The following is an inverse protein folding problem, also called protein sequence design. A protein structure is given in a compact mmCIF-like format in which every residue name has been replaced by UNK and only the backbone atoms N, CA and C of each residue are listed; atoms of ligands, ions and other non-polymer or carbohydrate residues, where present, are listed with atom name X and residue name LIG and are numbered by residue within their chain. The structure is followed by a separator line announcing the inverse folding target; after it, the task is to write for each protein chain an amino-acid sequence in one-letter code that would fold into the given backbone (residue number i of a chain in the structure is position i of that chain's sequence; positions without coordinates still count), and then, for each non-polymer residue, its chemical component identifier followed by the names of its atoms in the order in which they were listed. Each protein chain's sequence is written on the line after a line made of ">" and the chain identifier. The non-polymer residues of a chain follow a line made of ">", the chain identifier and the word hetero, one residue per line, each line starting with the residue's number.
data_IF_276976822448
#
_entry.id   IF_276976822448
#
_cell.length_a   1.000
_cell.length_b   1.000
_cell.length_c   1.000
_cell.angle_alpha   90.00
_cell.angle_beta   90.00
_cell.angle_gamma   90.00
#
_symmetry.space_group_name_H-M   'P 1'
#
loop_
_entity.id
_entity.type
_entity.pdbx_description
1 polymer ?
#
# COMPACT_ATOMS: atom_id res chain seq x y z
N UNK A 1 -21.59 -19.35 -16.21
CA UNK A 1 -20.56 -19.20 -15.64
C UNK A 1 -19.94 -18.30 -16.91
N UNK A 2 -19.44 -16.94 -16.47
CA UNK A 2 -19.27 -15.71 -17.21
C UNK A 2 -17.63 -16.02 -16.96
N UNK A 3 -16.83 -15.50 -17.65
CA UNK A 3 -15.34 -15.31 -17.84
C UNK A 3 -15.43 -13.38 -17.76
N UNK A 4 -14.60 -12.91 -16.60
CA UNK A 4 -14.46 -11.44 -16.10
C UNK A 4 -13.09 -11.40 -16.23
N UNK A 5 -12.67 -9.91 -16.26
CA UNK A 5 -11.09 -9.70 -15.94
C UNK A 5 -11.65 -8.89 -14.56
N UNK A 6 -10.19 -8.83 -13.63
CA UNK A 6 -10.64 -8.28 -12.45
C UNK A 6 -10.75 -6.45 -12.69
N UNK A 7 -10.09 -6.12 -13.77
CA UNK A 7 -10.22 -4.73 -14.35
C UNK A 7 -12.04 -4.06 -14.73
N UNK A 8 -12.24 -5.73 -15.02
CA UNK A 8 -13.83 -5.30 -15.33
C UNK A 8 -14.76 -4.99 -14.04
N UNK A 9 -14.52 -5.97 -13.15
CA UNK A 9 -15.07 -6.01 -12.03
C UNK A 9 -14.48 -4.49 -10.76
N UNK A 10 -13.17 -4.02 -10.89
CA UNK A 10 -13.07 -2.79 -10.92
C UNK A 10 -13.74 -1.26 -11.53
N UNK A 11 -14.20 -1.96 -13.18
CA UNK A 11 -14.28 -0.58 -13.37
C UNK A 11 -16.16 -0.63 -13.05
N UNK A 12 -16.72 -1.65 -12.59
CA UNK A 12 -18.37 -1.70 -12.43
C UNK A 12 -18.04 -1.14 -11.13
N UNK A 13 -17.09 -1.10 -10.16
CA UNK A 13 -16.98 -0.62 -8.70
C UNK A 13 -17.14 0.50 -9.47
N UNK A 14 -16.07 1.25 -9.61
CA UNK A 14 -16.15 2.53 -10.73
C UNK A 14 -17.59 3.32 -10.76
N UNK A 15 -18.11 2.68 -11.66
CA UNK A 15 -19.23 3.10 -12.18
C UNK A 15 -20.11 3.12 -10.99
N UNK A 16 -20.31 2.62 -9.87
CA UNK A 16 -21.40 2.34 -8.58
C UNK A 16 -20.95 3.70 -8.08
N UNK A 17 -19.89 3.67 -7.78
CA UNK A 17 -19.26 5.02 -6.54
C UNK A 17 -19.55 6.52 -7.47
N UNK A 18 -19.17 6.24 -8.41
CA UNK A 18 -19.26 7.72 -9.19
C UNK A 18 -20.72 8.68 -8.73
N UNK A 19 -21.75 7.89 -8.62
CA UNK A 19 -22.85 8.82 -8.51
C UNK A 19 -22.64 9.25 -6.67
N UNK A 20 -22.40 8.78 -6.25
CA UNK A 20 -22.19 8.98 -4.06
C UNK A 20 -20.33 9.45 -4.00
N UNK A 21 -19.80 9.78 -4.83
CA UNK A 21 -18.28 9.54 -4.15
C UNK A 21 -18.03 11.23 -4.26
N UNK A 22 -18.54 11.88 -5.09
CA UNK A 22 -18.34 13.50 -4.39
C UNK A 22 -18.71 13.97 -2.85
N UNK A 23 -19.74 12.96 -2.39
CA UNK A 23 -19.95 13.13 -1.17
C UNK A 23 -18.93 12.81 0.17
N UNK A 24 -18.27 11.47 -0.63
CA UNK A 24 -17.46 11.05 0.33
C UNK A 24 -15.96 12.13 0.30
N UNK A 25 -15.40 12.58 -0.68
CA UNK A 25 -14.53 13.78 -1.13
C UNK A 25 -14.79 14.64 -0.29
N UNK A 26 -16.22 15.28 0.06
CA UNK A 26 -16.28 16.36 0.47
C UNK A 26 -16.21 15.81 2.07
N UNK A 27 -16.68 14.36 2.80
CA UNK A 27 -16.13 14.58 4.31
C UNK A 27 -15.12 14.14 4.45
N UNK A 28 -14.39 13.54 3.48
CA UNK A 28 -12.58 13.70 3.62
C UNK A 28 -12.16 15.20 3.78
N UNK A 29 -11.82 15.77 3.07
CA UNK A 29 -12.18 17.45 3.10
C UNK A 29 -12.24 18.18 4.66
N UNK A 30 -13.77 17.74 4.70
CA UNK A 30 -13.89 18.12 6.31
C UNK A 30 -13.81 17.52 7.23
N UNK A 31 -12.92 16.62 7.31
CA UNK A 31 -12.12 16.02 7.99
C UNK A 31 -10.34 15.77 8.36
N UNK A 32 -10.18 16.93 7.19
CA UNK A 32 -9.32 16.80 7.05
C UNK A 32 -8.06 15.46 7.35
N UNK A 33 -8.75 14.96 6.30
CA UNK A 33 -8.34 13.42 6.01
C UNK A 33 -7.88 12.65 4.88
N UNK A 34 -6.35 12.79 4.61
CA UNK A 34 -5.65 13.03 3.00
C UNK A 34 -6.57 12.74 2.26
N UNK A 35 -6.79 13.96 1.48
CA UNK A 35 -7.66 13.97 0.64
C UNK A 35 -6.88 14.45 -1.13
N UNK A 36 -7.46 14.01 -2.04
CA UNK A 36 -6.59 13.19 -3.27
C UNK A 36 -6.37 14.66 -3.81
N UNK A 37 -6.91 15.78 -3.84
CA UNK A 37 -6.95 16.85 -3.98
C UNK A 37 -7.73 17.12 -5.58
N UNK A 38 -9.13 16.22 -5.66
CA UNK A 38 -10.16 16.18 -7.05
C UNK A 38 -11.34 17.04 -6.53
N UNK A 39 -11.36 17.96 -7.90
CA UNK A 39 -12.44 18.69 -8.20
C UNK A 39 -14.07 17.41 -7.87
N UNK A 40 -14.71 18.41 -7.26
CA UNK A 40 -15.91 17.62 -7.61
C UNK A 40 -16.62 17.40 -9.24
N UNK A 41 -16.55 16.33 -9.60
CA UNK A 41 -17.26 15.97 -11.38
C UNK A 41 -15.87 15.48 -11.78
N UNK A 42 -14.50 15.19 -10.95
CA UNK A 42 -13.59 14.34 -11.75
C UNK A 42 -14.20 12.99 -11.35
N UNK A 43 -13.44 12.23 -12.61
CA UNK A 43 -13.29 10.87 -12.53
C UNK A 43 -12.87 10.51 -11.04
N UNK A 44 -13.55 9.09 -10.80
CA UNK A 44 -13.02 8.01 -9.71
C UNK A 44 -11.59 7.47 -10.39
N UNK A 45 -10.88 7.91 -9.27
CA UNK A 45 -9.41 7.32 -9.67
C UNK A 45 -9.16 6.07 -8.60
N UNK A 46 -8.13 4.92 -9.16
CA UNK A 46 -7.69 3.68 -8.58
C UNK A 46 -7.40 3.64 -6.78
N UNK A 47 -6.96 4.87 -6.49
CA UNK A 47 -7.15 5.10 -5.40
C UNK A 47 -8.07 5.26 -4.22
N UNK A 48 -9.10 6.11 -5.05
CA UNK A 48 -10.58 5.59 -4.23
C UNK A 48 -11.20 4.11 -4.75
N UNK A 49 -10.88 3.61 -5.32
CA UNK A 49 -11.63 2.45 -5.86
C UNK A 49 -10.94 1.28 -4.53
N UNK A 50 -9.87 1.72 -4.28
CA UNK A 50 -8.83 1.23 -3.42
C UNK A 50 -9.58 1.34 -1.99
N UNK A 51 -9.48 2.45 -1.72
CA UNK A 51 -10.57 2.43 0.06
C UNK A 51 -11.45 1.92 -0.12
N UNK A 52 -12.33 2.29 -1.02
CA UNK A 52 -13.90 1.44 -1.42
C UNK A 52 -13.72 0.26 -1.08
N UNK A 53 -12.64 -0.51 -1.76
CA UNK A 53 -12.93 -2.17 -1.71
C UNK A 53 -12.38 -2.51 -0.06
N UNK A 54 -11.11 -1.68 0.24
CA UNK A 54 -10.69 -2.19 1.36
C UNK A 54 -11.63 -1.65 2.70
N UNK A 55 -12.47 -0.96 2.64
CA UNK A 55 -13.34 -0.37 3.52
C UNK A 55 -14.82 -1.68 3.68
N UNK A 56 -14.86 -2.10 2.67
CA UNK A 56 -16.55 -2.72 2.31
C UNK A 56 -16.67 -3.91 2.83
N UNK A 57 -17.24 -3.85 4.20
CA UNK A 57 -17.78 -5.24 4.94
C UNK A 57 -18.60 -6.11 4.11
N UNK A 58 -18.95 -5.83 3.10
CA UNK A 58 -19.61 -6.64 2.70
C UNK A 58 -18.80 -8.04 1.55
N UNK A 59 -17.51 -7.27 1.68
CA UNK A 59 -16.76 -8.04 0.78
C UNK A 59 -15.43 -9.04 1.64
N UNK A 60 -15.36 -10.63 1.52
CA UNK A 60 -14.23 -11.06 2.08
C UNK A 60 -13.17 -10.66 1.81
N UNK A 61 -11.94 -11.28 2.29
CA UNK A 61 -11.00 -10.86 2.82
C UNK A 61 -9.54 -11.32 1.41
N UNK A 62 -10.22 -12.80 0.65
CA UNK A 62 -9.68 -12.85 -0.50
C UNK A 62 -10.44 -12.38 -1.67
N UNK A 63 -11.37 -11.65 -1.64
CA UNK A 63 -11.70 -10.92 -2.91
C UNK A 63 -11.55 -9.45 -2.58
N UNK A 64 -11.34 -8.67 -1.57
CA UNK A 64 -10.66 -7.48 -1.43
C UNK A 64 -8.99 -7.88 -1.67
N UNK A 65 -8.34 -8.72 -1.59
CA UNK A 65 -7.16 -9.01 -1.74
C UNK A 65 -6.97 -8.87 -3.37
N UNK A 66 -7.93 -9.83 -3.90
CA UNK A 66 -7.40 -9.52 -5.39
C UNK A 66 -8.02 -8.66 -6.34
N UNK A 67 -9.33 -7.71 -5.87
CA UNK A 67 -9.42 -6.80 -6.22
C UNK A 67 -8.18 -5.73 -5.92
N UNK A 68 -7.62 -5.64 -4.96
CA UNK A 68 -6.71 -4.64 -4.73
C UNK A 68 -5.06 -4.73 -5.54
N UNK A 69 -5.16 -6.67 -5.25
CA UNK A 69 -3.59 -6.95 -5.95
C UNK A 69 -3.83 -6.97 -7.20
N UNK A 70 -3.54 -6.44 -8.45
CA UNK A 70 -3.70 -6.48 -9.66
C UNK A 70 -2.41 -7.76 -10.16
N UNK A 71 -1.58 -8.21 -9.03
CA UNK A 71 -0.43 -9.08 -9.72
C UNK A 71 0.36 -8.87 -10.45
N UNK A 72 0.93 -9.32 -11.28
CA UNK A 72 2.06 -9.45 -12.04
C UNK A 72 1.97 -8.68 -13.69
N UNK A 73 0.28 -9.39 -14.08
CA UNK A 73 -0.05 -9.05 -14.97
C UNK A 73 -0.76 -8.12 -15.47
N UNK A 74 -0.99 -7.21 -14.07
CA UNK A 74 -2.34 -6.04 -14.07
C UNK A 74 -3.97 -6.64 -13.99
N UNK A 75 -4.50 -6.19 -13.99
CA UNK A 75 -5.86 -6.71 -13.65
C UNK A 75 -6.67 -7.13 -14.79
N UNK A 76 -6.23 -6.40 -15.95
CA UNK A 76 -6.61 -6.62 -17.14
C UNK A 76 -6.32 -8.54 -17.43
N UNK A 77 -5.34 -8.82 -17.42
CA UNK A 77 -5.35 -10.41 -17.21
C UNK A 77 -5.12 -11.21 -16.59
N UNK A 78 -5.78 -10.87 -15.36
CA UNK A 78 -6.61 -11.44 -14.22
C UNK A 78 -7.25 -11.80 -14.60
N UNK A 79 -8.53 -13.22 -14.90
CA UNK A 79 -9.51 -13.61 -15.48
C UNK A 79 -10.20 -13.97 -14.16
N UNK A 80 -11.54 -14.13 -13.96
CA UNK A 80 -12.43 -15.22 -13.18
C UNK A 80 -13.38 -15.46 -13.92
N UNK A 81 -13.74 -16.95 -12.96
CA UNK A 81 -15.08 -17.57 -13.66
C UNK A 81 -16.18 -17.03 -12.43
N UNK A 82 -16.78 -16.51 -12.80
CA UNK A 82 -18.25 -16.56 -11.83
C UNK A 82 -19.58 -16.65 -12.42
N UNK A 83 -20.63 -17.46 -11.10
CA UNK A 83 -21.75 -17.59 -11.61
C UNK A 83 -22.53 -16.05 -11.43
N UNK A 84 -23.64 -16.31 -12.25
CA UNK A 84 -24.78 -15.13 -12.49
C UNK A 84 -25.55 -14.72 -11.46
N UNK A 85 -25.76 -15.97 -10.20
CA UNK A 85 -26.10 -15.22 -8.69
C UNK A 85 -25.15 -14.41 -7.84
N UNK A 86 -23.32 -15.01 -8.40
CA UNK A 86 -22.19 -14.13 -7.11
C UNK A 86 -22.04 -12.89 -7.65
N UNK A 87 -22.15 -12.77 -9.36
CA UNK A 87 -22.39 -11.91 -9.99
C UNK A 87 -23.09 -10.38 -9.67
N UNK A 88 -24.61 -11.18 -9.73
CA UNK A 88 -25.49 -10.49 -8.88
C UNK A 88 -25.56 -9.81 -7.51
N UNK A 89 -25.26 -10.76 -6.80
CA UNK A 89 -25.03 -10.56 -5.22
C UNK A 89 -23.47 -9.71 -5.20
N UNK A 90 -22.34 -9.65 -6.24
CA UNK A 90 -21.56 -8.73 -5.83
C UNK A 90 -21.79 -7.14 -6.40
N UNK A 91 -22.47 -6.99 -7.06
CA UNK A 91 -23.14 -5.57 -7.93
C UNK A 91 -24.54 -5.07 -6.63
N UNK A 92 -24.80 -6.17 -6.17
CA UNK A 92 -25.46 -5.35 -4.82
C UNK A 92 -25.09 -5.03 -3.67
N UNK A 93 -24.48 -5.94 -3.09
CA UNK A 93 -23.30 -5.84 -1.86
C UNK A 93 -22.17 -4.08 -2.59
N UNK A 94 -21.74 -4.32 -3.45
CA UNK A 94 -21.04 -3.17 -4.11
C UNK A 94 -22.17 -1.58 -3.59
N UNK A 95 -23.14 -2.00 -4.27
CA UNK A 95 -24.31 -0.75 -4.31
C UNK A 95 -24.49 -0.52 -3.02
N UNK A 96 -24.81 -1.28 -2.22
CA UNK A 96 -24.98 -1.12 -0.54
C UNK A 96 -24.32 -0.63 0.24
N UNK A 97 -22.58 -0.71 0.10
CA UNK A 97 -22.09 -0.27 0.58
C UNK A 97 -21.62 1.18 0.01
N UNK A 98 -22.04 1.70 -1.35
CA UNK A 98 -21.37 2.49 -1.62
C UNK A 98 -22.52 4.00 -1.25
N UNK A 99 -23.99 3.49 -0.91
CA UNK A 99 -24.99 4.46 0.05
C UNK A 99 -24.60 4.45 1.14
N UNK A 100 -23.47 3.69 1.88
CA UNK A 100 -23.83 3.56 3.10
C UNK A 100 -23.39 4.91 4.18
N UNK A 101 -23.53 5.07 5.41
CA UNK A 101 -23.33 6.16 5.87
C UNK A 101 -21.42 6.19 6.22
N UNK A 102 -21.09 4.92 6.67
CA UNK A 102 -19.70 4.75 6.96
C UNK A 102 -18.82 4.78 5.68
N UNK A 103 -19.09 4.62 4.24
CA UNK A 103 -18.48 5.06 3.13
C UNK A 103 -18.53 6.50 2.84
N UNK A 104 -20.10 7.19 3.00
CA UNK A 104 -20.33 8.29 2.34
C UNK A 104 -19.39 9.63 3.26
N UNK A 105 -19.06 8.99 4.73
CA UNK A 105 -19.16 9.90 6.09
C UNK A 105 -17.21 10.20 5.97
N UNK A 106 -16.58 8.88 5.27
CA UNK A 106 -15.33 8.66 5.61
C UNK A 106 -14.83 7.97 6.95
N UNK A 107 -16.15 7.49 7.26
CA UNK A 107 -16.14 6.61 8.60
C UNK A 107 -15.30 5.73 8.10
N UNK A 108 -14.14 5.04 7.75
CA UNK A 108 -13.50 3.73 8.16
C UNK A 108 -14.18 3.05 9.50
N UNK A 109 -14.83 2.12 9.50
CA UNK A 109 -15.27 1.36 10.37
C UNK A 109 -14.51 0.84 10.68
N UNK A 110 -13.95 0.86 12.03
CA UNK A 110 -13.05 -0.01 12.69
C UNK A 110 -13.75 -1.21 12.70
N UNK A 111 -13.10 -2.49 12.12
CA UNK A 111 -13.32 -3.75 12.07
C UNK A 111 -13.37 -4.27 13.47
N UNK A 112 -14.19 -4.24 14.02
CA UNK A 112 -14.83 -5.47 15.10
C UNK A 112 -15.02 -6.47 14.30
N UNK A 113 -13.83 -7.86 14.36
CA UNK A 113 -13.87 -8.84 13.97
C UNK A 113 -15.00 -9.93 13.83
N UNK A 114 -16.30 -9.34 14.03
CA UNK A 114 -17.23 -10.72 14.55
C UNK A 114 -18.65 -10.48 13.62
N UNK A 115 -18.41 -10.70 12.38
CA UNK A 115 -19.50 -11.63 11.72
C UNK A 115 -19.14 -12.10 10.29
N UNK A 116 -18.23 -12.83 10.06
CA UNK A 116 -18.28 -13.46 9.02
C UNK A 116 -19.23 -14.28 8.09
N UNK A 117 -20.06 -13.20 7.47
CA UNK A 117 -20.99 -14.15 6.36
C UNK A 117 -19.92 -14.74 5.30
N UNK A 118 -19.44 -16.02 5.74
CA UNK A 118 -19.23 -17.03 5.09
C UNK A 118 -20.04 -17.40 4.47
N UNK A 119 -19.64 -17.32 2.57
CA UNK A 119 -20.26 -17.54 1.64
C UNK A 119 -20.36 -18.70 1.21
N UNK A 120 -21.20 -19.77 1.14
CA UNK A 120 -20.51 -21.22 0.96
C UNK A 120 -19.45 -21.33 -0.06
N UNK A 121 -19.03 -22.10 -0.20
CA UNK A 121 -17.44 -22.25 -0.95
C UNK A 121 -17.59 -22.79 -2.14
N UNK A 122 -17.56 -21.53 -3.14
CA UNK A 122 -17.75 -22.20 -4.61
C UNK A 122 -16.53 -23.44 -4.87
N UNK A 123 -17.01 -24.39 -4.41
CA UNK A 123 -15.78 -25.48 -5.04
C UNK A 123 -15.32 -25.53 -6.82
N UNK A 124 -14.24 -25.01 -6.81
CA UNK A 124 -13.64 -24.63 -7.83
C UNK A 124 -12.59 -23.22 -7.93
N UNK A 125 -12.17 -22.65 -7.12
CA UNK A 125 -11.00 -21.76 -6.69
C UNK A 125 -9.78 -21.92 -7.11
N UNK A 126 -8.95 -21.34 -8.17
CA UNK A 126 -7.69 -22.87 -8.01
C UNK A 126 -6.79 -21.35 -9.55
N UNK A 127 -5.54 -20.90 -9.20
CA UNK A 127 -4.57 -20.05 -10.62
C UNK A 127 -4.25 -21.39 -11.05
N UNK A 128 -4.04 -21.20 -12.28
CA UNK A 128 -2.62 -21.84 -12.84
C UNK A 128 -1.34 -21.45 -12.68
N UNK A 129 -0.84 -22.49 -12.25
CA UNK A 129 0.86 -22.92 -11.44
C UNK A 129 1.82 -22.30 -12.21
N UNK A 130 2.52 -21.05 -12.34
CA UNK A 130 3.80 -21.05 -12.58
C UNK A 130 4.68 -21.60 -11.50
N UNK A 131 5.68 -22.00 -11.75
CA UNK A 131 6.44 -22.90 -10.37
C UNK A 131 7.40 -21.75 -10.21
N UNK A 132 7.67 -21.27 -8.84
CA UNK A 132 8.35 -20.51 -8.21
C UNK A 132 9.56 -21.18 -7.93
N UNK A 133 10.61 -20.75 -8.10
CA UNK A 133 12.04 -21.67 -7.04
C UNK A 133 11.95 -21.92 -6.10
N UNK A 134 12.17 -23.14 -5.24
CA UNK A 134 11.94 -23.85 -4.01
C UNK A 134 12.25 -22.51 -3.11
N UNK A 135 13.66 -21.25 -3.28
CA UNK A 135 13.87 -20.92 -1.89
C UNK A 135 12.79 -19.48 -1.95
N UNK A 136 11.71 -19.62 -2.55
CA UNK A 136 10.76 -18.87 -2.90
C UNK A 136 9.30 -19.13 -1.75
N UNK A 137 9.33 -20.06 -1.83
CA UNK A 137 8.06 -20.56 -1.08
C UNK A 137 7.92 -20.42 0.27
N UNK A 138 9.21 -20.14 0.59
CA UNK A 138 8.85 -19.42 2.08
C UNK A 138 9.19 -17.77 2.43
N UNK A 139 9.02 -16.81 1.09
CA UNK A 139 9.43 -15.41 1.20
C UNK A 139 8.16 -14.64 1.40
N UNK A 140 8.11 -13.67 1.56
CA UNK A 140 6.66 -13.23 1.89
C UNK A 140 6.29 -12.75 0.45
N UNK A 141 5.17 -12.57 0.03
CA UNK A 141 4.58 -12.64 -1.33
C UNK A 141 5.04 -10.75 -1.80
N UNK A 142 5.16 -9.89 -1.13
CA UNK A 142 5.49 -8.31 -1.46
C UNK A 142 6.86 -8.59 -1.86
N UNK A 143 7.55 -9.19 -1.14
CA UNK A 143 8.95 -9.42 -1.52
C UNK A 143 9.63 -10.15 -2.53
N UNK A 144 8.50 -11.44 -3.07
CA UNK A 144 8.40 -12.40 -4.59
C UNK A 144 7.90 -11.09 -5.44
N UNK A 145 6.65 -10.39 -5.66
CA UNK A 145 6.51 -9.07 -6.13
C UNK A 145 7.34 -8.10 -6.68
N UNK A 146 8.07 -7.51 -5.56
CA UNK A 146 9.23 -6.61 -5.91
C UNK A 146 10.20 -7.21 -6.85
N UNK A 147 10.87 -8.53 -6.11
CA UNK A 147 11.97 -9.17 -7.36
C UNK A 147 11.35 -9.11 -8.69
N UNK A 148 10.10 -9.28 -8.89
CA UNK A 148 9.50 -9.66 -9.60
C UNK A 148 9.19 -8.33 -10.89
N UNK A 149 9.01 -7.75 -9.95
CA UNK A 149 8.92 -5.73 -10.44
C UNK A 149 10.43 -5.66 -11.07
N UNK A 150 11.28 -5.75 -10.21
CA UNK A 150 13.11 -5.32 -10.99
C UNK A 150 13.44 -6.46 -11.85
N UNK A 151 13.29 -7.58 -12.00
CA UNK A 151 13.76 -8.46 -12.96
C UNK A 151 12.98 -7.81 -14.43
N UNK A 152 11.99 -7.70 -14.21
CA UNK A 152 11.21 -7.23 -15.98
C UNK A 152 11.40 -5.97 -16.10
N UNK A 153 12.85 -5.06 -15.31
CA UNK A 153 12.96 -4.24 -15.40
C UNK A 153 12.17 -2.54 -15.34
N UNK A 154 10.80 -3.27 -14.74
CA UNK A 154 9.75 -2.22 -14.00
C UNK A 154 10.14 -1.88 -12.55
N UNK A 155 9.51 -0.28 -12.22
CA UNK A 155 9.53 0.38 -11.22
C UNK A 155 8.89 0.00 -9.96
N UNK A 156 9.55 -0.29 -8.65
CA UNK A 156 8.68 -0.22 -7.72
C UNK A 156 7.47 0.46 -7.31
N UNK A 157 7.45 1.46 -7.80
CA UNK A 157 5.99 2.15 -7.49
C UNK A 157 4.79 1.43 -8.17
N UNK A 158 4.84 0.50 -8.79
CA UNK A 158 3.75 -0.24 -9.59
C UNK A 158 3.40 -1.23 -8.57
N UNK A 159 4.21 -1.64 -7.42
CA UNK A 159 3.69 -2.11 -6.07
C UNK A 159 2.59 -1.28 -5.56
N UNK A 160 1.59 -1.63 -4.74
CA UNK A 160 0.52 -1.35 -3.74
C UNK A 160 1.08 -0.67 -2.79
N UNK A 161 0.93 0.23 -1.93
CA UNK A 161 1.67 1.34 -1.29
C UNK A 161 2.07 0.26 0.25
N UNK A 162 0.96 -0.52 0.76
CA UNK A 162 1.06 -1.31 1.81
C UNK A 162 2.10 -2.65 1.79
N UNK A 163 2.01 -2.52 0.30
CA UNK A 163 3.32 -4.11 0.23
C UNK A 163 4.56 -2.93 -0.19
N UNK A 164 4.13 -2.09 -0.39
CA UNK A 164 5.57 -1.08 0.04
C UNK A 164 5.95 -1.12 1.06
N UNK A 165 5.38 -0.54 2.18
CA UNK A 165 5.87 -0.27 3.42
C UNK A 165 5.91 -2.07 4.22
N UNK A 166 5.49 -3.20 4.14
CA UNK A 166 5.93 -3.87 4.44
C UNK A 166 7.36 -4.42 3.71
N UNK A 167 7.45 -4.37 2.42
CA UNK A 167 8.78 -4.26 2.32
C UNK A 167 9.77 -3.80 3.07
N UNK A 168 10.02 -2.43 3.08
CA UNK A 168 10.52 -1.90 3.78
C UNK A 168 10.81 -2.57 5.10
N UNK A 169 9.68 -2.87 5.90
CA UNK A 169 10.36 -3.46 7.39
C UNK A 169 10.98 -4.67 7.02
N UNK A 170 10.05 -5.85 6.37
CA UNK A 170 11.34 -6.23 5.91
C UNK A 170 12.56 -6.37 5.47
N UNK A 171 12.93 -5.38 4.29
CA UNK A 171 14.46 -5.27 4.60
C UNK A 171 15.29 -4.99 5.42
N UNK A 172 14.71 -3.95 6.51
CA UNK A 172 15.28 -4.09 7.59
C UNK A 172 15.43 -5.06 8.50
N UNK A 173 14.67 -5.71 8.65
CA UNK A 173 14.57 -7.37 9.58
C UNK A 173 15.67 -7.85 9.07
N UNK A 174 15.83 -8.15 7.70
CA UNK A 174 16.82 -8.51 7.33
C UNK A 174 18.16 -8.33 7.71
N UNK A 175 18.27 -6.90 7.51
CA UNK A 175 19.57 -6.22 8.37
C UNK A 175 20.04 -5.93 9.78
N UNK A 176 19.19 -7.00 10.34
CA UNK A 176 18.97 -7.14 11.72
C UNK A 176 18.65 -5.97 12.58
N UNK A 177 17.67 -5.23 12.23
CA UNK A 177 16.69 -4.44 12.79
C UNK A 177 15.40 -5.23 13.43
N UNK A 178 15.14 -4.91 14.46
CA UNK A 178 13.62 -4.91 15.42
C UNK A 178 12.32 -4.07 14.93
N UNK A 179 11.62 -4.18 14.01
CA UNK A 179 10.61 -3.66 13.33
C UNK A 179 9.30 -3.77 14.13
N UNK A 180 8.87 -2.49 14.23
CA UNK A 180 7.33 -2.15 14.79
C UNK A 180 6.70 -1.76 13.50
N UNK A 181 5.64 -2.37 12.81
CA UNK A 181 4.91 -1.55 11.57
C UNK A 181 3.91 -0.48 12.29
N UNK A 182 3.84 0.89 11.87
CA UNK A 182 2.74 1.47 12.82
C UNK A 182 1.50 1.41 12.24
N UNK A 183 0.41 1.55 12.81
CA UNK A 183 -1.12 1.68 11.73
C UNK A 183 -1.17 3.06 11.30
N UNK A 184 -1.59 2.72 10.02
CA UNK A 184 -2.17 3.59 9.19
C UNK A 184 -3.25 4.62 9.81
N UNK A 185 -2.74 6.03 9.93
CA UNK A 185 -3.83 6.85 10.48
C UNK A 185 -3.43 7.21 11.57
N UNK A 186 -2.27 6.97 12.45
CA UNK A 186 -2.09 7.68 14.06
C UNK A 186 -0.45 8.09 14.09
N UNK A 187 0.12 7.93 13.33
CA UNK A 187 1.48 8.72 13.86
C UNK A 187 2.26 10.09 12.83
N UNK A 188 1.17 10.29 12.10
CA UNK A 188 1.49 11.34 11.49
C UNK A 188 2.26 11.50 10.20
N UNK A 189 2.21 10.11 9.39
CA UNK A 189 3.23 9.88 8.59
C UNK A 189 4.53 8.91 8.98
N UNK A 190 4.81 8.54 9.84
CA UNK A 190 5.79 7.28 10.11
C UNK A 190 4.78 6.05 9.91
N UNK A 191 5.75 5.44 8.56
CA UNK A 191 5.05 4.00 8.28
C UNK A 191 6.09 2.72 9.05
N UNK A 192 6.97 2.91 9.63
CA UNK A 192 8.33 1.83 10.07
C UNK A 192 9.02 2.48 11.41
N UNK A 193 8.94 1.85 12.17
CA UNK A 193 9.86 2.13 13.67
C UNK A 193 11.05 1.02 14.05
N UNK A 194 12.05 1.41 13.87
CA UNK A 194 13.23 0.22 14.02
C UNK A 194 14.00 0.43 14.65
N UNK A 195 14.30 -0.49 15.77
CA UNK A 195 14.91 -0.53 16.78
C UNK A 195 16.38 -1.82 16.35
N UNK A 196 17.64 -1.13 16.60
CA UNK A 196 18.95 -1.77 16.82
C UNK A 196 19.31 -1.65 18.01
N UNK A 197 20.49 -2.41 18.60
CA UNK A 197 21.06 -2.46 19.86
C UNK A 197 22.82 -2.73 19.40
N UNK A 198 23.61 -2.01 19.05
CA UNK A 198 24.86 -2.16 18.90
C UNK A 198 25.99 -2.13 19.77
N UNK A 199 26.81 -2.92 20.70
CA UNK A 199 27.90 -3.06 21.35
C UNK A 199 27.99 -1.72 22.19
N UNK A 200 28.47 -0.82 20.93
CA UNK A 200 29.54 -0.08 21.35
C UNK A 200 29.01 1.28 21.32
N UNK A 201 27.91 1.30 20.64
CA UNK A 201 27.37 2.60 20.51
C UNK A 201 25.67 2.72 21.30
N UNK A 202 25.17 1.29 21.77
CA UNK A 202 23.77 1.39 22.23
C UNK A 202 22.24 1.09 21.17
N UNK A 203 21.30 1.77 22.02
CA UNK A 203 19.95 1.38 21.29
C UNK A 203 19.65 2.56 20.19
N UNK A 204 19.35 2.00 19.64
CA UNK A 204 19.23 3.17 18.34
C UNK A 204 17.62 2.98 17.93
N UNK A 205 16.52 4.07 17.63
CA UNK A 205 15.94 3.86 17.81
C UNK A 205 15.71 4.90 16.12
N UNK A 206 14.92 3.97 14.59
CA UNK A 206 14.82 4.98 14.11
C UNK A 206 13.41 5.15 13.56
N UNK A 207 13.10 5.91 12.76
CA UNK A 207 11.20 6.31 12.52
C UNK A 207 11.60 6.38 10.25
N UNK A 208 10.72 5.81 10.12
CA UNK A 208 10.91 5.62 8.55
C UNK A 208 9.41 5.84 7.91
N UNK A 209 9.76 6.45 6.84
CA UNK A 209 8.68 7.07 6.22
C UNK A 209 8.66 7.20 4.53
N UNK A 210 7.96 6.08 4.35
CA UNK A 210 7.65 5.15 2.76
C UNK A 210 6.90 6.07 2.12
N UNK A 211 7.80 6.87 0.75
CA UNK A 211 6.46 7.11 0.07
C UNK A 211 6.80 6.80 -1.17
N UNK A 212 5.42 6.26 -1.62
CA UNK A 212 5.50 5.61 -3.41
C UNK A 212 5.40 6.63 -4.08
N UNK A 213 5.52 6.72 -5.09
CA UNK A 213 5.57 7.70 -6.26
C UNK A 213 6.32 7.76 -7.73
N UNK A 214 5.32 7.70 -8.46
CA UNK A 214 5.62 7.58 -9.54
C UNK A 214 6.81 8.26 -10.18
N UNK A 215 8.06 7.91 -10.95
CA UNK A 215 9.09 8.60 -11.48
C UNK A 215 9.29 10.00 -11.98
N UNK A 216 7.91 10.42 -12.04
CA UNK A 216 7.87 12.02 -12.28
C UNK A 216 7.59 13.03 -10.92
N UNK A 217 7.46 12.33 -10.26
CA UNK A 217 7.09 12.87 -8.79
C UNK A 217 7.89 12.59 -7.73
N UNK A 218 8.26 13.77 -7.45
CA UNK A 218 9.99 13.93 -6.50
C UNK A 218 9.17 14.02 -4.90
N UNK A 219 10.29 13.42 -3.96
CA UNK A 219 9.81 14.09 -2.54
C UNK A 219 10.23 15.13 -2.59
N UNK A 220 9.48 16.23 -2.11
CA UNK A 220 9.62 17.63 -1.30
C UNK A 220 10.60 17.94 -0.49
N UNK A 221 11.00 19.24 -0.41
CA UNK A 221 11.49 19.81 1.17
C UNK A 221 10.28 19.49 2.42
N UNK A 222 9.01 19.61 2.22
CA UNK A 222 8.18 19.88 3.27
C UNK A 222 8.73 18.62 4.06
N UNK A 223 8.32 17.52 3.52
CA UNK A 223 7.87 15.79 4.07
C UNK A 223 9.64 16.10 4.68
N UNK A 224 10.12 16.30 4.07
CA UNK A 224 11.38 15.53 4.69
C UNK A 224 12.20 16.76 6.04
N UNK A 225 11.32 18.02 5.95
CA UNK A 225 11.46 19.08 7.31
C UNK A 225 10.02 18.31 8.19
N UNK A 226 8.82 17.84 7.84
CA UNK A 226 8.48 17.39 8.91
C UNK A 226 8.21 16.04 9.60
N UNK A 227 9.60 15.22 8.73
CA UNK A 227 9.94 13.77 9.32
C UNK A 227 11.37 14.24 10.43
N UNK A 228 11.82 15.50 10.07
CA UNK A 228 12.87 15.93 11.11
C UNK A 228 11.58 16.45 12.49
N UNK A 229 10.65 16.93 12.25
CA UNK A 229 9.59 17.43 13.81
C UNK A 229 9.33 15.91 14.33
N UNK A 230 9.08 15.08 13.36
CA UNK A 230 8.66 13.85 13.88
C UNK A 230 9.51 12.94 14.61
N UNK A 231 10.69 12.75 13.99
CA UNK A 231 12.08 12.22 14.43
C UNK A 231 12.47 12.71 16.07
N UNK A 232 11.63 14.23 15.72
CA UNK A 232 12.05 14.68 17.36
C UNK A 232 11.22 14.66 18.64
N UNK A 233 9.54 14.35 18.23
CA UNK A 233 8.76 14.49 18.98
C UNK A 233 9.09 12.94 19.40
N UNK A 234 8.92 11.73 18.61
CA UNK A 234 9.36 10.19 18.83
C UNK A 234 10.81 10.29 19.79
N UNK A 235 11.31 11.19 19.67
CA UNK A 235 12.92 10.79 20.13
C UNK A 235 13.93 9.73 19.78
N UNK A 236 13.57 9.99 18.41
CA UNK A 236 14.20 8.87 17.84
C UNK A 236 15.65 9.34 17.43
N UNK A 237 16.44 8.60 17.12
CA UNK A 237 18.24 8.76 17.22
C UNK A 237 18.29 9.38 15.15
N UNK A 238 17.33 8.84 14.40
CA UNK A 238 17.58 9.06 13.38
C UNK A 238 15.94 8.47 12.39
N UNK A 239 16.33 9.69 11.20
CA UNK A 239 14.89 9.68 10.47
C UNK A 239 15.44 8.85 9.03
N UNK A 240 14.37 8.16 8.53
CA UNK A 240 14.81 7.96 7.21
C UNK A 240 13.80 8.31 6.16
N UNK A 241 13.86 9.21 5.16
CA UNK A 241 12.94 9.20 3.70
C UNK A 241 13.12 7.87 2.75
N UNK A 242 11.81 6.92 2.34
CA UNK A 242 12.15 6.13 1.75
C UNK A 242 11.11 6.32 0.25
N UNK A 243 11.68 5.90 -0.83
CA UNK A 243 11.03 6.07 -1.97
C UNK A 243 10.96 5.51 -3.13
N UNK A 244 9.92 5.43 -4.09
CA UNK A 244 10.34 4.27 -5.03
C UNK A 244 10.68 5.53 -6.22
N UNK A 245 10.45 6.92 -6.04
CA UNK A 245 11.35 7.90 -7.35
C UNK A 245 11.89 8.46 -6.48
N UNK A 246 12.74 9.84 -6.63
CA UNK A 246 13.49 11.05 -6.55
C UNK A 246 13.11 12.00 -4.94
N UNK A 247 14.46 12.56 -4.58
CA UNK A 247 14.34 13.67 -3.32
C UNK A 247 14.32 14.71 -4.45
N UNK A 248 13.30 15.85 -4.34
CA UNK A 248 14.31 17.09 -4.91
C UNK A 248 15.66 17.61 -4.73
N UNK A 249 16.28 18.44 -5.31
CA UNK A 249 17.84 18.91 -5.04
C UNK A 249 17.55 19.71 -4.08
N UNK A 250 16.53 20.02 -2.76
CA UNK A 250 16.74 21.36 -1.97
C UNK A 250 16.22 20.39 -1.06
N UNK A 251 15.60 19.20 -0.88
CA UNK A 251 15.31 18.12 0.46
C UNK A 251 16.44 17.65 0.12
N UNK A 252 17.36 17.04 -0.82
CA UNK A 252 18.63 16.45 -0.64
C UNK A 252 19.56 17.32 0.40
N UNK A 253 19.46 18.39 0.06
CA UNK A 253 20.74 19.50 0.44
C UNK A 253 19.59 19.92 1.85
N UNK A 254 18.68 19.60 2.50
CA UNK A 254 18.26 19.68 3.83
C UNK A 254 19.00 18.74 4.72
N UNK A 255 19.18 17.27 4.06
CA UNK A 255 19.01 15.86 4.32
C UNK A 255 20.89 16.35 5.22
N UNK A 256 21.43 16.38 3.90
CA UNK A 256 23.04 17.09 4.20
C UNK A 256 23.57 17.67 5.17
N UNK A 257 22.93 18.72 5.97
CA UNK A 257 22.61 19.44 7.06
C UNK A 257 22.59 18.87 8.08
N UNK A 258 22.25 17.81 8.34
CA UNK A 258 22.30 16.97 8.97
C UNK A 258 21.96 15.28 9.18
N UNK A 259 23.59 14.93 8.70
CA UNK A 259 23.20 13.73 8.22
C UNK A 259 23.85 13.06 9.13
N UNK A 260 23.81 12.74 10.12
CA UNK A 260 23.78 11.79 11.08
C UNK A 260 22.23 11.52 11.82
N UNK A 261 21.61 12.43 11.64
CA UNK A 261 20.54 11.71 12.17
C UNK A 261 18.97 11.85 10.97
N UNK A 262 19.46 12.59 9.59
CA UNK A 262 18.40 12.32 8.82
C UNK A 262 19.76 11.67 7.29
N UNK A 263 18.69 10.64 6.71
CA UNK A 263 19.06 10.04 5.64
C UNK A 263 18.24 10.07 4.67
N UNK A 264 18.45 9.30 3.36
CA UNK A 264 17.44 8.68 2.35
C UNK A 264 17.07 7.68 1.30
N UNK A 265 17.23 6.94 0.81
CA UNK A 265 16.89 6.11 -0.26
C UNK A 265 15.77 5.74 -0.82
N UNK A 266 16.22 6.39 -2.35
CA UNK A 266 15.96 6.81 -3.57
C UNK A 266 15.61 5.28 -4.33
N UNK A 267 14.89 5.25 -5.28
CA UNK A 267 14.87 3.82 -6.28
C UNK A 267 15.88 3.08 -6.66
N UNK A 268 17.08 3.91 -6.65
CA UNK A 268 18.65 3.17 -7.28
C UNK A 268 18.91 2.36 -5.97
N UNK A 269 18.35 2.56 -5.11
CA UNK A 269 19.45 2.73 -3.18
C UNK A 269 18.21 1.50 -2.65
N UNK A 270 17.25 1.42 -3.09
CA UNK A 270 16.17 0.36 -2.93
C UNK A 270 16.48 -1.25 -3.86
N UNK A 271 16.40 -0.80 -4.83
CA UNK A 271 17.18 -1.75 -5.75
C UNK A 271 18.54 -2.64 -5.44
N UNK A 272 19.18 -2.02 -5.15
CA UNK A 272 20.92 -2.50 -4.65
C UNK A 272 20.15 -2.78 -3.32
N UNK A 273 19.17 -2.72 -2.89
CA UNK A 273 19.47 -2.84 -1.15
C UNK A 273 18.52 -4.74 -0.83
N UNK A 274 17.71 -4.77 -2.15
CA UNK A 274 16.98 -5.58 -2.12
C UNK A 274 17.37 -6.55 -3.26
N UNK A 275 18.09 -6.03 -3.97
CA UNK A 275 19.52 -7.27 -4.54
C UNK A 275 20.35 -7.83 -3.85
N UNK A 276 20.89 -6.57 -2.96
CA UNK A 276 21.65 -7.61 -1.95
C UNK A 276 21.49 -8.28 -0.76
N UNK A 277 20.11 -8.39 -0.39
CA UNK A 277 19.41 -9.44 0.58
C UNK A 277 19.12 -10.97 -0.51
N UNK A 278 18.74 -10.77 -1.76
CA UNK A 278 18.73 -11.44 -2.60
C UNK A 278 20.29 -12.29 -2.69
N UNK A 279 21.17 -11.88 -3.12
CA UNK A 279 22.76 -12.37 -3.21
C UNK A 279 23.40 -13.23 -2.11
N UNK A 280 22.52 -13.05 -0.87
CA UNK A 280 22.50 -13.13 0.71
C UNK A 280 22.37 -14.63 0.86
N UNK A 281 21.37 -15.24 0.15
CA UNK A 281 20.62 -16.52 0.40
C UNK A 281 21.14 -17.19 -0.67
#
# INVERSE_FOLDING_TARGET
>A
MRKITLQALRDIISIIITEDIGIHRTSKMLLKIDDYGLENGADVIDEEIDDFIAGNIYYDLDLKEQLIDPGLLGFDFRKVRISDNWFKKFKDNTKKWSISKDWLNANFPWIDLTESNIPDVSETWKFDNAKSPLWLKNTPSYVTLAMNILKNGKLLCEMNWRDFEKLIGYLLEEDGWKVEVTKPSKDGGIDVIAFKTDKNIGKVKSVWQAKKYKQNNFVRLSHVRELTAIRDYEKASKAMVVTTSRLTKDAIEWVKRDIYRLDFKEHMHLKNWIESIIMKK
#
